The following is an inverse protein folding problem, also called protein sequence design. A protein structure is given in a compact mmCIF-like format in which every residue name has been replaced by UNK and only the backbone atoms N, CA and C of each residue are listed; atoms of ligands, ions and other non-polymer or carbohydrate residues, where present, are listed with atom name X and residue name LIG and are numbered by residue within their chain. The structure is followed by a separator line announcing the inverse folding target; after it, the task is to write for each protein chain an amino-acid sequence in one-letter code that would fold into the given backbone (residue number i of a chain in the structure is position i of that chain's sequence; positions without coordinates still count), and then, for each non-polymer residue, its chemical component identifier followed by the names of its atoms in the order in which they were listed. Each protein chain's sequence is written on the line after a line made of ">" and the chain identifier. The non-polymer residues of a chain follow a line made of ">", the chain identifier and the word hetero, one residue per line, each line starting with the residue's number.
data_IF_156247076996
#
_entry.id   IF_156247076996
#
_cell.length_a   1.000
_cell.length_b   1.000
_cell.length_c   1.000
_cell.angle_alpha   90.00
_cell.angle_beta   90.00
_cell.angle_gamma   90.00
#
_symmetry.space_group_name_H-M   'P 1'
#
loop_
_entity.id
_entity.type
_entity.pdbx_description
1 polymer ?
#
# COMPACT_ATOMS: atom_id res chain seq x y z
N UNK A 1 -25.45 -6.09 -20.63
CA UNK A 1 -25.02 -4.89 -20.16
C UNK A 1 -24.79 -3.89 -20.29
N UNK A 2 -25.02 -2.88 -19.57
CA UNK A 2 -25.75 -1.30 -19.96
C UNK A 2 -24.40 -0.59 -20.27
N UNK A 3 -24.55 -0.31 -21.53
CA UNK A 3 -23.96 0.80 -21.91
C UNK A 3 -23.29 2.39 -20.79
N UNK A 4 -24.15 2.46 -20.01
CA UNK A 4 -24.35 3.76 -18.95
C UNK A 4 -22.99 3.14 -17.45
N UNK A 5 -22.45 1.78 -17.27
CA UNK A 5 -21.47 1.77 -16.57
C UNK A 5 -19.92 2.40 -16.77
N UNK A 6 -19.54 2.13 -18.85
CA UNK A 6 -18.20 3.01 -19.18
C UNK A 6 -18.78 4.44 -19.08
N UNK A 7 -20.08 4.88 -19.61
CA UNK A 7 -20.34 6.37 -19.68
C UNK A 7 -20.42 7.04 -18.24
N UNK A 8 -20.69 5.97 -17.42
CA UNK A 8 -20.73 6.84 -16.34
C UNK A 8 -18.97 7.06 -15.58
N UNK A 9 -18.92 6.21 -15.99
CA UNK A 9 -16.82 5.98 -15.66
C UNK A 9 -16.28 7.43 -16.18
N UNK A 10 -16.73 7.50 -17.72
CA UNK A 10 -15.76 8.34 -18.52
C UNK A 10 -16.68 9.91 -17.95
N UNK A 11 -17.93 9.50 -17.60
CA UNK A 11 -18.59 11.29 -17.25
C UNK A 11 -17.66 11.33 -16.30
N UNK A 12 -17.60 10.71 -15.23
CA UNK A 12 -17.17 10.99 -13.86
C UNK A 12 -15.78 11.45 -13.75
N UNK A 13 -14.77 11.02 -14.83
CA UNK A 13 -13.17 11.74 -15.77
C UNK A 13 -13.94 13.07 -16.29
N UNK A 14 -14.85 13.05 -16.88
CA UNK A 14 -15.11 14.73 -17.69
C UNK A 14 -16.02 15.36 -16.74
N UNK A 15 -16.77 15.19 -15.60
CA UNK A 15 -17.12 15.96 -15.15
C UNK A 15 -17.01 16.20 -13.57
N UNK A 16 -15.71 15.93 -12.93
CA UNK A 16 -15.09 16.56 -12.25
C UNK A 16 -14.27 17.43 -12.64
N UNK A 17 -14.13 18.92 -12.46
CA UNK A 17 -13.23 19.68 -12.61
C UNK A 17 -11.98 18.96 -11.44
N UNK A 18 -11.06 18.10 -11.81
CA UNK A 18 -9.94 17.53 -11.36
C UNK A 18 -8.94 18.92 -11.28
N UNK A 19 -8.82 19.13 -10.25
CA UNK A 19 -7.93 20.67 -9.68
C UNK A 19 -6.67 20.11 -10.73
N UNK A 20 -6.61 21.51 -11.02
CA UNK A 20 -5.55 21.55 -12.16
C UNK A 20 -4.02 21.28 -11.88
N UNK A 21 -4.01 21.00 -10.78
CA UNK A 21 -2.41 20.30 -10.45
C UNK A 21 -2.33 18.24 -10.19
N UNK A 22 -2.21 18.01 -11.00
CA UNK A 22 -1.90 16.39 -10.77
C UNK A 22 -0.99 16.20 -9.91
N UNK A 23 -1.53 15.10 -8.28
CA UNK A 23 -0.14 15.09 -7.49
C UNK A 23 0.69 14.63 -8.12
N UNK A 24 2.07 15.15 -7.19
CA UNK A 24 3.61 15.37 -7.28
C UNK A 24 3.69 13.73 -7.96
N UNK A 25 3.61 12.97 -7.80
CA UNK A 25 3.73 11.17 -7.47
C UNK A 25 3.24 10.58 -9.02
N UNK A 26 2.53 11.07 -9.81
CA UNK A 26 1.89 10.75 -10.70
C UNK A 26 3.06 10.59 -12.24
N UNK A 27 3.78 9.58 -12.68
CA UNK A 27 4.37 9.61 -13.99
C UNK A 27 4.10 10.60 -15.22
N UNK A 28 4.62 11.11 -15.97
CA UNK A 28 4.57 11.49 -17.02
C UNK A 28 4.14 10.35 -18.13
N UNK A 29 3.06 10.68 -18.74
CA UNK A 29 2.09 9.51 -19.72
C UNK A 29 1.72 10.46 -20.91
N UNK A 30 1.80 9.67 -22.14
CA UNK A 30 1.02 9.80 -23.38
C UNK A 30 -0.78 9.94 -22.79
N UNK A 31 -1.19 10.40 -23.81
CA UNK A 31 -2.79 10.68 -23.66
C UNK A 31 -3.47 9.38 -24.02
N UNK A 32 -4.26 8.53 -22.92
CA UNK A 32 -4.85 7.49 -23.08
C UNK A 32 -5.59 7.27 -24.70
N UNK A 33 -5.60 6.35 -25.35
CA UNK A 33 -6.13 5.96 -26.72
C UNK A 33 -7.11 5.31 -26.35
N UNK A 34 -8.45 5.62 -27.53
CA UNK A 34 -10.02 5.09 -27.28
C UNK A 34 -9.45 3.62 -27.69
N UNK A 35 -8.92 3.08 -28.72
CA UNK A 35 -8.05 1.89 -28.56
C UNK A 35 -8.15 1.00 -27.56
N UNK A 36 -7.26 1.40 -26.56
CA UNK A 36 -6.90 0.71 -25.32
C UNK A 36 -8.04 0.94 -23.88
N UNK A 37 -8.91 1.96 -24.22
CA UNK A 37 -9.88 1.95 -23.07
C UNK A 37 -11.09 0.54 -23.91
N UNK A 38 -11.05 0.46 -25.46
CA UNK A 38 -11.97 -0.33 -25.89
C UNK A 38 -11.10 -1.81 -25.45
N UNK A 39 -9.56 -2.09 -25.56
CA UNK A 39 -9.39 -3.16 -25.30
C UNK A 39 -9.67 -3.67 -23.51
N UNK A 40 -9.37 -2.77 -23.09
CA UNK A 40 -9.91 -3.11 -21.84
C UNK A 40 -11.15 -3.48 -21.41
N UNK A 41 -12.32 -2.65 -21.98
CA UNK A 41 -13.61 -2.88 -22.09
C UNK A 41 -14.37 -4.39 -22.16
N UNK A 42 -13.08 -4.71 -23.39
CA UNK A 42 -13.90 -5.69 -24.33
C UNK A 42 -13.02 -6.69 -23.07
N UNK A 43 -11.76 -6.75 -22.43
CA UNK A 43 -11.27 -8.04 -21.52
C UNK A 43 -12.40 -8.17 -20.36
N UNK A 44 -12.67 -6.88 -19.67
CA UNK A 44 -13.90 -6.94 -18.70
C UNK A 44 -14.86 -7.39 -18.99
N UNK A 45 -15.44 -6.97 -20.10
CA UNK A 45 -16.82 -7.49 -20.76
C UNK A 45 -16.95 -9.06 -20.71
N UNK A 46 -15.80 -9.90 -21.44
CA UNK A 46 -15.51 -11.03 -21.71
C UNK A 46 -15.48 -12.35 -20.36
N UNK A 47 -14.61 -11.78 -19.02
CA UNK A 47 -14.28 -12.17 -18.08
C UNK A 47 -14.81 -12.36 -17.20
N UNK A 48 -15.48 -13.49 -16.50
CA UNK A 48 -16.59 -13.46 -15.03
C UNK A 48 -15.60 -13.75 -13.71
N UNK A 49 -14.46 -13.94 -13.75
CA UNK A 49 -13.50 -14.21 -12.42
C UNK A 49 -12.11 -13.79 -12.90
N UNK A 50 -12.02 -12.18 -12.43
CA UNK A 50 -10.96 -11.83 -12.84
C UNK A 50 -10.33 -11.70 -11.21
N UNK A 51 -8.67 -12.08 -11.14
CA UNK A 51 -7.93 -11.37 -10.21
C UNK A 51 -7.41 -10.20 -10.58
N UNK A 52 -7.39 -9.48 -9.70
CA UNK A 52 -6.79 -7.98 -10.05
C UNK A 52 -4.99 -7.96 -9.44
N UNK A 53 -4.29 -7.63 -9.60
CA UNK A 53 -3.31 -7.86 -9.13
C UNK A 53 -2.75 -6.05 -9.46
N UNK A 54 -2.37 -5.91 -7.89
CA UNK A 54 -1.68 -4.13 -8.12
C UNK A 54 -0.63 -3.64 -7.50
N UNK A 55 -0.56 -2.81 -7.90
CA UNK A 55 1.04 -2.52 -7.14
C UNK A 55 1.01 -0.46 -6.89
N UNK A 56 1.79 0.32 -6.36
CA UNK A 56 2.46 1.46 -5.63
C UNK A 56 1.80 2.38 -6.36
N UNK A 57 1.98 2.47 -8.22
CA UNK A 57 1.58 2.80 -8.72
C UNK A 57 0.05 3.41 -9.13
N UNK A 58 -1.27 2.85 -8.62
CA UNK A 58 -2.76 2.56 -8.33
C UNK A 58 -2.70 3.88 -7.19
N UNK A 59 -1.90 3.75 -6.01
CA UNK A 59 -1.98 4.86 -5.47
C UNK A 59 -1.29 6.36 -5.00
N UNK A 60 -0.69 6.58 -6.01
CA UNK A 60 -0.19 7.67 -6.82
C UNK A 60 -1.20 8.94 -6.71
N UNK A 61 -2.14 9.00 -6.87
CA UNK A 61 -3.56 9.95 -7.31
C UNK A 61 -3.55 10.19 -6.10
N UNK A 62 -3.62 9.01 -4.72
CA UNK A 62 -4.38 8.98 -3.47
C UNK A 62 -3.21 10.08 -2.51
N UNK A 63 -2.31 10.39 -3.33
CA UNK A 63 -0.88 11.49 -2.75
C UNK A 63 0.20 10.30 -2.04
N UNK A 64 0.28 9.32 -2.32
CA UNK A 64 1.30 8.49 -1.75
C UNK A 64 2.51 7.99 -3.29
N UNK A 65 4.02 8.05 -3.04
CA UNK A 65 4.49 7.76 -3.87
C UNK A 65 4.64 6.63 -4.06
N UNK A 66 4.84 6.40 -5.45
CA UNK A 66 5.58 4.79 -5.77
C UNK A 66 6.71 4.67 -5.58
N UNK A 67 7.68 3.24 -5.30
CA UNK A 67 9.03 3.30 -5.54
C UNK A 67 9.84 3.59 -6.98
N UNK A 68 9.48 3.70 -8.45
CA UNK A 68 10.27 3.20 -9.15
C UNK A 68 9.77 4.11 -10.51
N UNK A 69 8.86 4.96 -10.53
CA UNK A 69 8.29 5.58 -11.76
C UNK A 69 9.32 6.66 -12.02
N UNK A 70 9.78 6.74 -13.02
CA UNK A 70 10.51 7.39 -13.70
C UNK A 70 10.68 9.29 -12.88
N UNK A 71 11.68 9.75 -12.75
CA UNK A 71 11.67 11.23 -11.72
C UNK A 71 10.86 11.27 -10.78
N UNK A 72 9.89 10.30 -10.52
CA UNK A 72 9.33 10.79 -9.25
C UNK A 72 8.94 9.42 -8.41
N UNK A 73 9.36 8.54 -8.59
CA UNK A 73 9.66 7.07 -7.73
C UNK A 73 10.63 7.25 -6.56
N UNK A 74 10.60 6.69 -5.75
CA UNK A 74 11.40 6.73 -4.48
C UNK A 74 13.19 6.70 -4.82
N UNK A 75 12.97 5.33 -5.34
CA UNK A 75 14.32 5.20 -5.92
C UNK A 75 15.00 6.08 -6.83
N UNK A 76 14.42 6.89 -7.84
CA UNK A 76 14.74 7.70 -8.59
C UNK A 76 15.16 9.27 -7.90
N UNK A 77 14.62 9.69 -6.67
CA UNK A 77 14.33 10.45 -6.56
C UNK A 77 15.10 10.61 -4.98
N UNK A 78 15.83 9.61 -4.27
CA UNK A 78 16.86 9.09 -3.42
C UNK A 78 17.32 8.38 -3.26
N UNK A 79 18.89 8.16 -2.65
CA UNK A 79 19.79 7.30 -2.41
C UNK A 79 19.11 6.22 -1.23
N UNK A 80 18.00 6.36 -1.09
CA UNK A 80 17.81 5.34 0.39
C UNK A 80 17.58 3.63 0.51
N UNK A 81 17.85 3.35 1.01
CA UNK A 81 17.91 1.48 1.44
C UNK A 81 16.65 1.08 1.98
N UNK A 82 16.18 0.41 1.63
CA UNK A 82 15.02 -0.21 2.49
C UNK A 82 15.50 -1.12 3.25
N UNK A 83 14.79 -0.78 4.75
CA UNK A 83 14.88 -1.95 6.03
C UNK A 83 14.71 -3.08 5.65
N UNK A 84 16.21 -3.52 5.91
CA UNK A 84 16.18 -5.19 5.63
C UNK A 84 15.50 -5.88 7.42
N UNK A 85 15.22 -7.25 7.06
CA UNK A 85 14.71 -7.69 7.74
C UNK A 85 15.02 -8.02 8.69
N UNK A 86 16.16 -8.85 8.43
CA UNK A 86 17.59 -9.00 9.62
C UNK A 86 17.75 -8.20 9.98
N UNK A 87 18.26 -6.82 9.80
CA UNK A 87 18.41 -5.79 10.32
C UNK A 87 17.92 -5.74 11.72
N UNK A 88 16.51 -5.28 11.16
CA UNK A 88 15.25 -5.09 12.11
C UNK A 88 15.41 -5.77 13.32
N UNK A 89 15.30 -7.00 13.26
CA UNK A 89 15.28 -8.26 13.82
C UNK A 89 16.27 -7.88 15.03
N UNK A 90 17.74 -7.99 14.64
CA UNK A 90 18.83 -8.13 15.10
C UNK A 90 19.02 -6.84 16.19
N UNK A 91 18.94 -5.76 15.14
CA UNK A 91 19.18 -4.33 15.99
C UNK A 91 18.05 -3.62 16.75
N UNK A 92 18.66 -3.02 17.48
CA UNK A 92 17.76 -2.43 18.39
C UNK A 92 17.61 -0.66 18.38
N UNK A 93 18.57 -0.67 17.68
CA UNK A 93 18.84 1.09 17.12
C UNK A 93 18.23 0.69 15.74
N UNK A 94 18.27 -0.06 15.02
CA UNK A 94 17.41 -0.18 13.70
C UNK A 94 16.14 0.27 13.68
N UNK A 95 15.63 -0.91 14.82
CA UNK A 95 14.24 -0.66 15.14
C UNK A 95 14.05 0.88 15.69
N UNK A 96 14.77 1.58 16.40
CA UNK A 96 14.69 2.56 16.93
C UNK A 96 14.42 3.48 15.84
N UNK A 97 15.19 4.15 15.10
CA UNK A 97 15.08 4.38 14.17
C UNK A 97 13.90 4.60 13.28
N UNK A 98 13.57 2.87 12.77
CA UNK A 98 12.38 2.95 11.87
C UNK A 98 11.50 3.19 12.75
N UNK A 99 10.79 3.39 13.53
CA UNK A 99 9.69 3.40 14.68
C UNK A 99 9.57 5.03 14.46
N UNK A 100 10.97 5.43 14.49
CA UNK A 100 10.23 6.95 15.23
C UNK A 100 10.25 7.73 13.69
N UNK A 101 10.89 7.02 12.54
CA UNK A 101 10.89 7.97 11.03
C UNK A 101 8.69 6.98 11.13
N UNK A 102 8.69 6.07 11.26
CA UNK A 102 7.07 5.57 11.06
C UNK A 102 6.12 6.51 11.92
N UNK A 103 6.11 6.78 13.14
CA UNK A 103 6.26 7.27 14.48
C UNK A 103 5.34 9.06 13.40
N UNK A 104 6.64 9.86 12.91
CA UNK A 104 6.53 11.11 12.44
C UNK A 104 5.45 10.61 11.50
N UNK A 105 5.47 9.77 9.95
CA UNK A 105 4.81 9.49 9.01
C UNK A 105 3.36 9.08 8.57
N UNK A 106 3.21 8.43 10.23
CA UNK A 106 1.97 7.89 10.15
C UNK A 106 0.72 8.70 9.88
N UNK A 107 0.38 9.56 10.75
CA UNK A 107 -0.64 10.91 10.50
C UNK A 107 -0.81 11.00 9.40
N UNK A 108 -0.13 11.27 8.24
CA UNK A 108 -0.42 11.55 7.26
C UNK A 108 -0.61 10.27 6.14
N UNK A 109 0.08 8.93 6.11
CA UNK A 109 0.14 8.39 5.87
C UNK A 109 -1.65 7.29 6.05
N UNK A 110 -1.88 7.47 7.45
CA UNK A 110 -3.39 7.09 7.89
C UNK A 110 -4.66 7.54 6.90
N UNK A 111 -4.48 8.99 7.06
CA UNK A 111 -5.14 9.99 6.24
C UNK A 111 -5.00 9.81 4.76
N UNK A 112 -4.66 9.41 3.87
CA UNK A 112 -4.93 8.98 2.99
C UNK A 112 -5.95 8.45 1.91
N UNK A 113 -6.52 8.47 1.55
CA UNK A 113 -8.02 7.99 0.81
C UNK A 113 -8.15 7.77 -0.32
N UNK A 114 -8.88 6.49 -0.82
CA UNK A 114 -9.06 6.20 -2.16
C UNK A 114 -9.31 7.12 -3.53
N UNK A 115 -8.74 6.10 -4.77
CA UNK A 115 -8.94 7.24 -5.52
C UNK A 115 -9.98 6.47 -6.08
N UNK A 116 -9.97 7.26 -7.62
CA UNK A 116 -11.40 6.53 -8.80
C UNK A 116 -10.91 5.10 -8.71
N UNK A 117 -9.65 4.46 -9.21
CA UNK A 117 -8.88 3.67 -9.11
C UNK A 117 -9.71 2.57 -8.13
N UNK A 118 -9.51 2.72 -6.65
CA UNK A 118 -9.57 1.80 -6.20
C UNK A 118 -11.14 1.54 -5.61
N UNK A 119 -12.16 2.77 -5.94
CA UNK A 119 -13.47 3.04 -5.80
C UNK A 119 -14.24 2.27 -7.06
N UNK A 120 -13.48 1.89 -8.20
CA UNK A 120 -14.00 1.39 -9.85
C UNK A 120 -13.63 -0.40 -9.42
N UNK A 121 -12.45 -0.65 -8.54
CA UNK A 121 -12.58 -2.08 -8.87
C UNK A 121 -13.33 -2.66 -7.38
N UNK A 122 -13.54 -2.06 -6.54
CA UNK A 122 -14.53 -2.27 -5.44
C UNK A 122 -16.15 -2.42 -6.34
N UNK A 123 -16.25 -1.48 -7.43
CA UNK A 123 -17.35 -1.96 -8.02
C UNK A 123 -17.84 -3.03 -8.66
N UNK A 124 -16.16 -3.21 -9.73
CA UNK A 124 -16.45 -4.26 -10.23
C UNK A 124 -16.35 -6.03 -9.70
N UNK A 125 -15.93 -5.54 -8.36
CA UNK A 125 -15.92 -6.59 -7.58
C UNK A 125 -17.03 -6.36 -6.35
N UNK A 126 -17.97 -5.84 -5.89
CA UNK A 126 -19.29 -5.92 -5.07
C UNK A 126 -20.47 -5.81 -6.05
N UNK A 127 -20.30 -4.75 -6.21
CA UNK A 127 -21.23 -4.47 -7.56
C UNK A 127 -21.89 -5.49 -8.92
N UNK A 128 -20.47 -5.76 -9.52
CA UNK A 128 -20.80 -6.62 -10.76
C UNK A 128 -19.79 -8.00 -10.41
N UNK A 129 -19.58 -8.09 -9.62
CA UNK A 129 -19.81 -9.96 -9.31
C UNK A 129 -18.54 -10.63 -10.26
N UNK A 130 -17.58 -9.41 -10.57
CA UNK A 130 -16.31 -10.07 -11.66
C UNK A 130 -15.37 -10.27 -11.44
N UNK A 131 -14.75 -9.38 -10.13
CA UNK A 131 -13.37 -9.88 -9.25
C UNK A 131 -13.74 -11.23 -8.25
N UNK A 132 -12.91 -11.98 -8.38
CA UNK A 132 -12.34 -13.23 -7.73
C UNK A 132 -11.87 -12.32 -6.53
N UNK A 133 -10.25 -12.29 -6.81
CA UNK A 133 -9.64 -11.50 -5.18
C UNK A 133 -9.25 -9.81 -5.79
N UNK A 134 -8.55 -9.15 -5.06
CA UNK A 134 -7.30 -8.49 -5.65
C UNK A 134 -6.23 -8.37 -4.66
N UNK A 135 -5.64 -8.92 -5.54
CA UNK A 135 -4.16 -9.01 -4.97
C UNK A 135 -3.84 -7.72 -4.93
N UNK A 136 -3.08 -6.76 -3.59
CA UNK A 136 -2.18 -6.14 -3.86
C UNK A 136 -1.11 -6.18 -3.04
N UNK A 137 0.01 -5.46 -3.52
CA UNK A 137 1.51 -5.25 -3.51
C UNK A 137 1.65 -3.88 -2.54
N UNK A 138 0.71 -3.22 -2.01
CA UNK A 138 0.74 -2.29 -1.42
C UNK A 138 -0.05 -2.72 0.17
N UNK A 139 0.83 -1.64 1.15
CA UNK A 139 0.61 -1.62 2.96
C UNK A 139 -0.42 -0.40 3.15
N UNK A 140 -1.28 0.29 2.08
CA UNK A 140 -1.76 1.27 2.21
C UNK A 140 -2.86 1.04 3.05
N UNK A 141 -3.97 -0.02 2.87
CA UNK A 141 -5.14 -0.46 2.99
C UNK A 141 -5.77 0.15 1.71
N UNK A 142 -6.03 0.91 1.25
CA UNK A 142 -6.44 1.86 0.48
C UNK A 142 -7.98 1.36 0.22
N UNK A 143 -7.86 -0.16 -0.44
CA UNK A 143 -8.65 -1.15 -0.94
C UNK A 143 -9.80 -1.09 -0.53
N UNK A 144 -8.90 -1.57 1.09
CA UNK A 144 -10.35 -1.77 2.06
C UNK A 144 -10.91 -0.40 2.45
N UNK A 145 -10.32 0.93 2.18
CA UNK A 145 -11.21 1.76 2.80
C UNK A 145 -11.98 1.95 1.81
N UNK A 146 -11.69 1.76 0.81
CA UNK A 146 -12.63 1.60 -0.85
C UNK A 146 -13.77 0.82 -0.81
N UNK A 147 -13.88 0.22 0.23
CA UNK A 147 -14.90 -1.21 0.66
C UNK A 147 -14.55 -1.87 -0.07
N UNK A 148 -13.56 -2.53 -0.53
CA UNK A 148 -12.95 -4.08 -1.02
C UNK A 148 -13.24 -5.01 -0.30
N UNK A 149 -13.80 -6.10 -0.26
CA UNK A 149 -13.72 -7.27 0.83
C UNK A 149 -13.15 -8.30 0.60
N UNK A 150 -12.65 -8.93 -0.90
CA UNK A 150 -11.76 -10.02 -0.97
C UNK A 150 -10.23 -9.66 -1.63
N UNK A 151 -9.68 -8.91 -0.47
CA UNK A 151 -8.10 -8.54 -1.01
C UNK A 151 -7.37 -9.33 -0.15
N UNK A 152 -6.35 -9.41 -0.80
CA UNK A 152 -5.37 -10.27 0.06
C UNK A 152 -4.06 -8.86 0.04
N UNK A 153 -3.65 -8.51 0.79
CA UNK A 153 -2.48 -7.84 1.20
C UNK A 153 -1.30 -8.38 0.93
N UNK A 154 -0.64 -8.75 0.06
CA UNK A 154 0.45 -9.62 -0.31
C UNK A 154 1.61 -9.42 0.16
N UNK A 155 2.28 -8.35 0.67
CA UNK A 155 2.83 -7.80 1.48
C UNK A 155 2.37 -6.70 3.10
N UNK A 156 1.53 -7.66 3.60
CA UNK A 156 0.87 -6.99 4.62
C UNK A 156 0.53 -5.71 4.54
N UNK A 157 0.37 -5.10 5.88
CA UNK A 157 -0.42 -3.76 5.73
C UNK A 157 0.64 -3.17 6.87
N UNK A 158 0.78 -1.64 6.75
CA UNK A 158 1.19 -0.97 7.77
C UNK A 158 0.23 -0.19 9.27
N UNK A 159 -0.87 -0.95 8.92
CA UNK A 159 -2.54 -0.76 9.78
C UNK A 159 -2.53 -1.84 10.68
N UNK A 160 -1.52 -2.44 10.89
CA UNK A 160 -1.42 -4.08 11.62
C UNK A 160 -0.10 -4.22 12.46
N UNK A 161 0.35 -4.55 13.22
CA UNK A 161 1.04 -4.52 14.24
C UNK A 161 1.66 -5.61 14.91
N UNK A 162 2.82 -6.75 14.74
CA UNK A 162 2.85 -7.72 15.35
C UNK A 162 3.91 -7.94 16.07
N UNK A 163 4.28 -8.41 17.24
CA UNK A 163 5.05 -8.98 18.20
C UNK A 163 5.99 -10.18 17.12
N UNK A 164 7.77 -9.39 17.46
CA UNK A 164 8.13 -10.66 16.76
C UNK A 164 8.29 -12.33 17.74
N UNK A 165 7.85 -11.78 19.09
CA UNK A 165 8.17 -13.35 20.21
C UNK A 165 7.19 -14.06 19.89
N UNK A 166 5.84 -13.27 20.92
CA UNK A 166 4.54 -13.91 20.73
C UNK A 166 3.36 -14.00 19.40
N UNK A 167 4.20 -12.92 18.46
CA UNK A 167 3.09 -12.87 17.37
C UNK A 167 1.42 -12.02 17.56
N UNK A 168 1.20 -12.09 18.63
CA UNK A 168 0.31 -10.84 19.31
C UNK A 168 0.08 -10.21 18.59
N UNK A 169 -1.04 -9.28 18.02
CA UNK A 169 -1.75 -8.23 16.90
C UNK A 169 -2.29 -7.23 17.50
N UNK A 170 -1.26 -5.79 17.22
CA UNK A 170 -2.20 -4.97 17.82
C UNK A 170 -2.73 -3.84 16.48
N UNK A 171 -3.54 -2.73 16.39
CA UNK A 171 -3.99 -2.23 15.71
C UNK A 171 -2.41 -0.96 15.66
N UNK A 172 -2.32 -0.72 14.50
CA UNK A 172 -1.40 0.37 14.13
C UNK A 172 -1.79 2.27 14.91
N UNK A 173 -2.74 1.96 15.16
CA UNK A 173 -3.56 2.95 15.72
C UNK A 173 -3.64 3.26 16.99
N UNK A 174 -4.06 1.74 17.72
CA UNK A 174 -3.41 1.56 19.39
C UNK A 174 -1.95 2.20 19.57
N UNK A 175 -0.97 1.48 18.64
CA UNK A 175 0.57 1.17 18.57
C UNK A 175 1.11 2.67 18.81
N UNK A 176 -0.18 3.68 17.74
CA UNK A 176 0.38 5.05 18.11
C UNK A 176 -0.04 5.96 18.83
N UNK A 177 -1.40 6.11 19.75
CA UNK A 177 -1.36 6.44 21.08
C UNK A 177 -0.40 5.78 21.99
N UNK A 178 0.37 4.91 22.06
CA UNK A 178 1.05 4.08 22.58
C UNK A 178 2.66 4.83 22.46
N UNK A 179 2.86 5.09 21.15
CA UNK A 179 3.88 5.84 21.29
C UNK A 179 4.48 7.28 21.78
N UNK A 180 2.57 8.21 21.27
CA UNK A 180 2.55 9.31 22.17
C UNK A 180 2.55 9.66 23.17
N UNK A 181 2.41 8.26 23.86
CA UNK A 181 2.71 8.72 25.47
C UNK A 181 4.05 7.98 25.86
N UNK A 182 5.00 7.22 25.17
CA UNK A 182 5.99 6.98 25.41
C UNK A 182 7.32 8.63 24.94
N UNK A 183 6.84 8.88 24.28
CA UNK A 183 7.10 10.02 23.37
C UNK A 183 7.12 11.47 23.23
N UNK A 184 6.91 11.78 24.69
CA UNK A 184 5.91 13.17 24.70
C UNK A 184 6.61 14.78 24.15
N UNK A 185 8.16 14.66 23.76
CA UNK A 185 8.82 15.49 23.47
C UNK A 185 9.23 15.52 21.89
N UNK A 186 8.83 14.43 21.49
CA UNK A 186 8.99 14.39 19.70
C UNK A 186 7.79 15.21 18.98
N UNK A 187 8.64 16.73 18.41
CA UNK A 187 7.62 17.71 17.99
C UNK A 187 8.00 17.54 16.71
N UNK A 188 8.50 16.80 15.77
CA UNK A 188 8.68 17.04 14.50
C UNK A 188 7.65 16.64 13.49
N UNK A 189 7.61 16.74 12.41
CA UNK A 189 6.61 16.89 11.29
C UNK A 189 7.16 16.78 10.01
N UNK A 190 7.08 16.03 9.13
CA UNK A 190 7.24 16.19 7.80
C UNK A 190 6.17 16.02 6.89
N UNK A 191 6.58 16.67 5.43
CA UNK A 191 6.27 17.23 4.63
C UNK A 191 6.55 15.92 3.54
N UNK A 192 7.50 15.33 3.81
CA UNK A 192 7.74 13.95 2.50
C UNK A 192 7.02 12.87 3.28
N UNK A 193 6.59 11.68 2.16
CA UNK A 193 6.06 10.45 2.75
C UNK A 193 6.41 9.77 1.94
N UNK A 194 6.75 8.02 2.38
CA UNK A 194 7.07 6.75 1.41
C UNK A 194 6.41 6.37 1.05
N UNK A 195 5.97 5.23 0.44
CA UNK A 195 4.61 4.41 -0.35
C UNK A 195 4.76 3.18 1.14
N UNK A 196 5.45 3.10 1.92
CA UNK A 196 5.26 2.75 3.40
C UNK A 196 4.99 3.21 4.58
N UNK A 197 4.91 4.25 4.30
CA UNK A 197 4.79 5.43 5.53
C UNK A 197 6.08 6.14 6.20
N UNK A 198 6.77 5.37 5.52
CA UNK A 198 8.66 6.15 6.42
C UNK A 198 8.54 7.56 5.86
N UNK A 199 9.41 7.94 6.79
CA UNK A 199 9.97 9.16 6.43
C UNK A 199 11.21 9.59 6.83
N UNK A 200 11.91 10.97 6.71
CA UNK A 200 13.22 11.21 6.89
C UNK A 200 12.97 12.03 7.76
N UNK A 201 14.24 11.98 9.24
CA UNK A 201 14.02 12.67 10.16
C UNK A 201 16.20 12.59 10.92
N UNK A 202 16.07 13.84 11.60
CA UNK A 202 17.24 14.40 11.74
C UNK A 202 17.61 13.01 13.13
N UNK A 203 18.91 12.88 13.20
CA UNK A 203 19.34 11.93 14.10
C UNK A 203 19.59 11.97 15.71
N UNK A 204 19.23 13.73 15.98
CA UNK A 204 19.35 13.77 16.73
C UNK A 204 17.50 14.00 17.58
N UNK A 205 16.13 13.76 16.44
CA UNK A 205 15.10 13.68 17.20
C UNK A 205 14.91 11.45 17.29
N UNK A 206 15.68 11.21 16.49
CA UNK A 206 16.34 9.70 16.97
C UNK A 206 16.29 9.27 18.08
N UNK A 207 17.64 10.10 18.70
CA UNK A 207 18.12 9.74 19.85
C UNK A 207 17.12 9.77 21.15
N UNK A 208 17.00 8.95 22.00
CA UNK A 208 15.84 9.04 23.25
C UNK A 208 14.51 8.81 22.66
N UNK A 209 14.12 8.71 21.30
CA UNK A 209 13.57 7.59 20.96
C UNK A 209 12.81 6.63 21.30
N UNK A 210 11.50 5.99 22.23
CA UNK A 210 11.39 5.06 23.50
C UNK A 210 10.43 4.13 21.90
N UNK A 211 10.69 2.71 21.63
CA UNK A 211 10.62 2.58 20.34
C UNK A 211 9.07 1.13 21.40
N UNK A 212 7.78 1.12 20.57
CA UNK A 212 6.56 0.12 21.30
C UNK A 212 7.17 -1.31 21.49
N UNK A 213 7.10 -1.88 22.83
CA UNK A 213 7.08 -3.23 22.95
C UNK A 213 5.50 -3.50 23.17
N UNK A 214 5.65 -4.88 23.46
CA UNK A 214 4.56 -6.13 23.07
C UNK A 214 3.92 -5.78 24.93
N UNK A 215 2.61 -5.88 24.98
CA UNK A 215 1.73 -5.80 25.95
C UNK A 215 1.53 -7.07 26.62
N UNK A 216 1.58 -8.15 26.02
CA UNK A 216 1.54 -9.48 25.91
C UNK A 216 3.41 -10.14 26.55
N UNK A 217 4.29 -9.96 26.35
CA UNK A 217 5.16 -10.32 26.91
C UNK A 217 6.94 -8.98 26.57
N UNK A 218 6.49 -8.18 26.66
CA UNK A 218 7.80 -7.13 26.45
C UNK A 218 8.30 -7.36 25.25
N UNK A 219 8.34 -8.34 24.16
CA UNK A 219 9.05 -8.31 22.91
C UNK A 219 9.01 -7.17 22.02
N UNK A 220 9.73 -7.07 21.30
CA UNK A 220 10.06 -6.21 20.03
C UNK A 220 8.26 -5.81 19.05
N UNK A 221 8.18 -5.09 18.32
CA UNK A 221 7.04 -4.96 17.84
C UNK A 221 7.91 -4.51 16.51
N UNK A 222 6.95 -5.17 15.37
CA UNK A 222 7.00 -4.92 13.59
C UNK A 222 5.92 -4.56 13.42
N UNK A 223 5.81 -3.65 12.44
CA UNK A 223 4.77 -3.33 11.59
C UNK A 223 4.72 -5.07 10.91
N UNK A 224 3.10 -5.23 10.34
CA UNK A 224 2.81 -6.55 9.60
C UNK A 224 2.98 -6.58 7.91
N UNK A 225 4.26 -5.78 7.99
CA UNK A 225 4.71 -5.64 6.50
C UNK A 225 5.68 -6.70 6.11
N UNK A 226 5.51 -7.17 4.96
CA UNK A 226 6.92 -7.93 4.77
C UNK A 226 8.35 -7.37 3.90
N UNK A 227 9.59 -7.11 5.12
CA UNK A 227 10.40 -6.56 4.80
C UNK A 227 11.51 -6.95 3.75
N UNK A 228 12.35 -6.07 2.99
CA UNK A 228 13.06 -6.87 2.06
C UNK A 228 14.10 -7.58 2.91
N UNK A 229 14.12 -9.23 2.10
CA UNK A 229 14.60 -10.13 2.80
C UNK A 229 13.85 -11.10 3.76
N UNK A 230 12.86 -10.55 3.72
CA UNK A 230 11.84 -11.03 5.16
C UNK A 230 10.95 -12.32 4.33
N UNK A 231 10.27 -13.27 4.50
CA UNK A 231 9.52 -14.27 3.75
C UNK A 231 7.84 -14.04 3.18
N UNK A 232 7.26 -13.58 2.41
CA UNK A 232 5.48 -13.47 2.33
C UNK A 232 5.44 -15.03 3.22
N UNK A 233 4.17 -15.01 4.19
CA UNK A 233 3.90 -15.96 5.08
C UNK A 233 3.76 -16.78 4.12
N UNK A 234 3.38 -18.45 4.24
CA UNK A 234 3.06 -19.36 3.02
C UNK A 234 1.71 -19.71 2.47
N UNK A 235 0.32 -19.31 3.73
CA UNK A 235 -0.30 -19.37 4.07
C UNK A 235 -0.83 -18.14 2.84
N UNK A 236 -0.84 -17.10 3.28
CA UNK A 236 -0.77 -15.93 1.48
C UNK A 236 -0.54 -16.30 0.34
N UNK A 237 0.57 -17.10 0.25
CA UNK A 237 0.76 -17.32 -0.83
C UNK A 237 0.00 -18.41 -1.64
N UNK A 238 -0.56 -19.40 -0.90
CA UNK A 238 -1.28 -20.08 -0.91
C UNK A 238 -2.31 -19.84 -1.81
N UNK A 239 -3.49 -18.78 -0.51
CA UNK A 239 -4.51 -18.11 -1.15
C UNK A 239 -4.61 -17.27 -2.36
N UNK A 240 -2.64 -16.72 -2.69
CA UNK A 240 -2.99 -16.00 -4.28
C UNK A 240 -2.71 -17.29 -5.22
N UNK A 241 -2.47 -18.54 -4.83
CA UNK A 241 -2.52 -18.98 -6.20
C UNK A 241 -3.72 -19.99 -6.15
N UNK A 242 -4.31 -20.22 -5.18
CA UNK A 242 -5.99 -20.50 -5.18
C UNK A 242 -6.64 -19.72 -5.99
N UNK A 243 -6.80 -18.55 -5.63
CA UNK A 243 -7.49 -17.41 -6.31
C UNK A 243 -7.00 -17.23 -7.57
N UNK A 244 -5.65 -17.29 -7.81
CA UNK A 244 -5.18 -17.38 -9.61
C UNK A 244 -5.65 -18.55 -10.68
N UNK A 245 -5.91 -19.68 -9.91
CA UNK A 245 -5.76 -21.05 -10.22
C UNK A 245 -7.42 -20.90 -10.40
N UNK A 246 -8.58 -20.66 -9.73
CA UNK A 246 -9.94 -20.55 -9.73
C UNK A 246 -10.68 -19.10 -11.05
N UNK A 247 -9.77 -18.30 -11.05
CA UNK A 247 -9.72 -17.65 -12.09
C UNK A 247 -9.71 -17.22 -13.79
N UNK A 248 -10.28 -16.82 -14.32
CA UNK A 248 -10.62 -17.16 -15.80
C UNK A 248 -9.94 -15.77 -16.45
N UNK A 249 -9.07 -14.69 -15.95
CA UNK A 249 -8.59 -13.38 -16.24
C UNK A 249 -7.56 -13.55 -15.00
N UNK A 250 -6.52 -12.31 -15.27
CA UNK A 250 -5.14 -11.47 -14.34
C UNK A 250 -5.68 -9.89 -15.34
N UNK A 251 -6.04 -9.07 -14.39
CA UNK A 251 -5.57 -7.90 -14.51
C UNK A 251 -4.71 -7.09 -13.77
N UNK A 252 -3.51 -6.85 -14.07
CA UNK A 252 -2.34 -6.38 -13.39
C UNK A 252 -2.64 -4.41 -13.49
N UNK A 253 -2.43 -3.68 -12.57
CA UNK A 253 -2.62 -2.35 -12.70
C UNK A 253 -1.11 -2.02 -11.70
N UNK A 254 -1.13 -0.76 -12.05
CA UNK A 254 0.04 0.19 -10.83
C UNK A 254 1.24 -0.66 -10.55
N UNK A 255 1.81 -1.58 -11.21
CA UNK A 255 2.98 -2.49 -11.03
C UNK A 255 3.72 -2.90 -12.20
N UNK A 256 4.92 -2.57 -11.67
CA UNK A 256 6.20 -3.00 -12.64
C UNK A 256 6.49 -4.23 -12.95
N UNK A 257 6.32 -5.22 -11.71
CA UNK A 257 6.50 -6.88 -11.90
C UNK A 257 7.54 -7.29 -11.49
N UNK A 258 8.74 -6.11 -11.46
CA UNK A 258 9.60 -6.16 -11.16
C UNK A 258 10.28 -6.90 -9.89
N UNK A 259 9.96 -6.85 -8.63
CA UNK A 259 10.28 -7.54 -7.52
C UNK A 259 9.51 -9.09 -7.83
N UNK A 260 10.25 -10.09 -7.27
CA UNK A 260 10.27 -11.29 -7.30
C UNK A 260 10.67 -12.05 -5.82
N UNK A 261 9.34 -12.92 -6.01
CA UNK A 261 9.20 -13.31 -4.46
C UNK A 261 9.05 -14.60 -4.84
N UNK A 262 10.74 -15.15 -3.95
CA UNK A 262 11.08 -16.56 -3.97
C UNK A 262 9.83 -17.33 -3.13
N UNK A 263 9.06 -18.13 -3.82
CA UNK A 263 7.90 -18.61 -3.61
C UNK A 263 8.58 -20.53 -2.39
#
# INVERSE_FOLDING_TARGET
>A
MNKKLILDYLKIISSKQLSTQLPNFVPKHDPVLDSDVKQLESFVNNSNKITILTGAGISTESGIPDYRSEEVGLYARTNHRPTQHQDFVKSSKVRQRYWARNYVGWDRFSKCEPNAVHFSLRNLEVEHNKVASIVTQNVDSLHFKAGSKNVIELHGTAFRVICLHCKTSYSRYYIQEKLIELNPNMKETSNMIRPDGDVEISEENIVGFMPPLCDSCGGPLKPDITFFGDNVPGSRIEDVRNVVSESDSLLVLGSSLSVFFRL
#
